data_IF_804502349120
#
_entry.id   IF_804502349120
#
_cell.length_a   1.000
_cell.length_b   1.000
_cell.length_c   1.000
_cell.angle_alpha   90.00
_cell.angle_beta   90.00
_cell.angle_gamma   90.00
#
_symmetry.space_group_name_H-M   'P 1'
#
loop_
_entity.id
_entity.type
_entity.pdbx_description
1 polymer ?
#
# COMPACT_ATOMS: atom_id res chain seq x y z
N UNK A 1 1.30 -32.96 -19.00
CA UNK A 1 2.40 -31.96 -18.71
C UNK A 1 1.81 -30.94 -18.62
N UNK A 2 1.63 -30.52 -16.99
CA UNK A 2 0.90 -29.46 -16.25
C UNK A 2 1.39 -28.72 -16.31
N UNK A 3 0.65 -27.28 -16.71
CA UNK A 3 0.95 -25.95 -16.85
C UNK A 3 1.52 -25.24 -15.47
N UNK A 4 2.35 -25.10 -15.29
CA UNK A 4 3.04 -24.45 -13.71
C UNK A 4 1.79 -22.92 -13.55
N UNK A 5 1.32 -22.41 -14.44
CA UNK A 5 0.40 -21.56 -13.89
C UNK A 5 -0.91 -21.83 -13.40
N UNK A 6 -1.62 -23.21 -13.22
CA UNK A 6 -2.02 -23.79 -12.61
C UNK A 6 -1.61 -24.50 -11.25
N UNK A 7 -0.84 -23.98 -10.80
CA UNK A 7 -0.16 -24.24 -9.72
C UNK A 7 -0.62 -23.81 -8.43
N UNK A 8 -0.80 -24.31 -7.71
CA UNK A 8 -0.74 -23.47 -6.42
C UNK A 8 0.66 -22.64 -5.43
N UNK A 9 0.82 -22.00 -4.76
CA UNK A 9 1.87 -20.95 -4.70
C UNK A 9 2.85 -22.23 -3.84
N UNK A 10 2.65 -22.76 -2.75
CA UNK A 10 2.88 -23.59 -1.96
C UNK A 10 3.64 -25.05 -2.93
N UNK A 11 3.04 -25.49 -4.08
CA UNK A 11 4.02 -26.25 -5.39
C UNK A 11 4.77 -25.22 -5.81
N UNK A 12 3.95 -24.39 -6.34
CA UNK A 12 5.74 -23.01 -7.01
C UNK A 12 6.33 -23.01 -6.74
N UNK A 13 6.38 -22.80 -5.11
CA UNK A 13 7.63 -22.62 -4.43
C UNK A 13 8.10 -23.83 -4.20
N UNK A 14 7.52 -24.83 -3.72
CA UNK A 14 8.28 -25.87 -3.82
C UNK A 14 9.56 -26.67 -5.05
N UNK A 15 8.84 -25.72 -6.12
CA UNK A 15 9.60 -26.11 -7.23
C UNK A 15 10.76 -25.18 -7.27
N UNK A 16 10.46 -23.81 -7.57
CA UNK A 16 11.29 -22.98 -6.85
C UNK A 16 12.43 -23.14 -6.24
N UNK A 17 12.26 -23.39 -5.28
CA UNK A 17 13.07 -24.23 -4.20
C UNK A 17 14.28 -25.56 -4.78
N UNK A 18 13.93 -26.30 -5.81
CA UNK A 18 14.43 -27.81 -6.31
C UNK A 18 15.25 -27.03 -8.42
N UNK A 19 15.43 -25.30 -8.08
CA UNK A 19 15.87 -24.76 -9.13
C UNK A 19 15.25 -24.44 -10.17
N UNK A 20 13.59 -24.34 -10.13
CA UNK A 20 12.74 -24.28 -11.48
C UNK A 20 12.71 -23.10 -11.70
N UNK A 21 13.32 -22.19 -12.45
CA UNK A 21 13.31 -21.04 -12.56
C UNK A 21 11.85 -20.32 -13.16
N UNK A 22 11.66 -21.28 -14.34
CA UNK A 22 9.74 -21.75 -14.77
C UNK A 22 9.08 -21.01 -13.58
N UNK A 23 9.12 -21.94 -12.73
CA UNK A 23 8.13 -21.99 -11.61
C UNK A 23 8.01 -20.70 -10.67
N UNK A 24 9.58 -19.98 -10.18
CA UNK A 24 9.76 -19.16 -9.52
C UNK A 24 9.41 -17.60 -10.33
N UNK A 25 9.38 -17.92 -11.88
CA UNK A 25 8.62 -16.73 -13.15
C UNK A 25 6.99 -16.58 -12.83
N UNK A 26 6.11 -17.91 -12.66
CA UNK A 26 5.35 -17.85 -12.50
C UNK A 26 4.60 -17.11 -10.95
N UNK A 27 5.28 -17.55 -10.03
CA UNK A 27 4.82 -16.99 -8.93
C UNK A 27 5.45 -16.14 -8.74
N UNK A 28 6.08 -15.26 -9.05
CA UNK A 28 6.69 -13.72 -9.15
C UNK A 28 5.39 -12.83 -10.20
N UNK A 29 5.31 -13.43 -11.26
CA UNK A 29 3.91 -12.57 -11.99
C UNK A 29 3.08 -12.27 -11.06
N UNK A 30 2.51 -13.47 -10.43
CA UNK A 30 1.09 -13.98 -9.86
C UNK A 30 1.37 -12.82 -8.42
N UNK A 31 2.53 -12.52 -7.87
CA UNK A 31 2.38 -11.52 -6.37
C UNK A 31 3.03 -10.43 -6.30
N UNK A 32 3.94 -10.00 -7.63
CA UNK A 32 4.92 -8.77 -8.02
C UNK A 32 3.83 -7.24 -7.99
N UNK A 33 2.33 -7.89 -8.92
CA UNK A 33 1.72 -6.47 -8.95
C UNK A 33 0.81 -6.21 -7.58
N UNK A 34 0.41 -6.91 -7.04
CA UNK A 34 -0.34 -7.15 -5.98
C UNK A 34 0.75 -6.24 -5.01
N UNK A 35 2.25 -6.80 -4.71
CA UNK A 35 2.80 -6.64 -3.46
C UNK A 35 2.95 -4.73 -3.97
N UNK A 36 3.65 -4.71 -5.30
CA UNK A 36 3.72 -3.36 -5.36
C UNK A 36 2.59 -2.40 -5.28
N UNK A 37 1.16 -2.53 -5.62
CA UNK A 37 0.21 -1.87 -5.30
C UNK A 37 -0.18 -1.42 -3.87
N UNK A 38 0.28 -2.72 -2.66
CA UNK A 38 0.54 -2.23 -1.53
C UNK A 38 1.60 -1.40 -0.93
N UNK A 39 2.65 -1.55 -1.45
CA UNK A 39 3.84 -0.68 -1.27
C UNK A 39 3.56 0.36 -1.59
N UNK A 40 2.88 0.67 -2.79
CA UNK A 40 2.62 2.51 -3.18
C UNK A 40 1.29 3.19 -2.42
N UNK A 41 0.89 2.20 -2.08
CA UNK A 41 -0.62 2.97 -1.14
C UNK A 41 -0.06 3.37 0.07
N UNK A 42 1.00 2.45 0.67
CA UNK A 42 1.50 2.53 1.92
C UNK A 42 3.08 4.04 2.20
N UNK A 43 3.09 3.91 0.84
CA UNK A 43 4.52 5.27 0.67
C UNK A 43 4.47 6.30 -0.20
N UNK A 44 3.18 5.74 -0.81
CA UNK A 44 3.16 6.74 -1.76
C UNK A 44 3.94 7.57 -3.03
N UNK A 45 5.29 6.73 -3.02
CA UNK A 45 5.94 7.06 -3.73
C UNK A 45 6.25 5.52 -4.90
N UNK A 46 6.56 5.62 -6.31
CA UNK A 46 6.62 4.77 -6.87
C UNK A 46 8.54 4.30 -6.93
N UNK A 47 9.09 4.60 -6.33
CA UNK A 47 10.47 4.49 -6.55
C UNK A 47 10.72 3.49 -5.49
N UNK A 48 10.01 3.79 -3.99
CA UNK A 48 9.82 3.04 -2.89
C UNK A 48 9.07 1.87 -3.11
N UNK A 49 8.28 1.83 -4.09
CA UNK A 49 7.47 0.67 -3.99
C UNK A 49 7.95 -0.27 -5.23
N UNK A 50 8.68 0.22 -6.20
CA UNK A 50 9.68 -0.78 -7.13
C UNK A 50 10.83 -1.22 -6.37
N UNK A 51 11.32 -0.60 -5.06
CA UNK A 51 12.18 -0.63 -4.41
C UNK A 51 12.18 -2.53 -3.49
N UNK A 52 11.01 -1.99 -2.83
CA UNK A 52 10.03 -2.73 -1.82
C UNK A 52 9.71 -3.87 -2.55
N UNK A 53 9.31 -3.97 -3.96
CA UNK A 53 8.75 -5.18 -4.68
C UNK A 53 9.93 -6.14 -4.60
N UNK A 54 10.91 -5.06 -5.22
CA UNK A 54 12.29 -6.15 -5.48
C UNK A 54 12.62 -6.80 -3.89
N UNK A 55 12.68 -6.24 -3.05
CA UNK A 55 13.57 -6.86 -1.23
C UNK A 55 12.73 -7.87 -1.30
N UNK A 56 11.67 -7.49 -1.41
CA UNK A 56 10.81 -8.79 -0.82
C UNK A 56 10.76 -10.17 -1.69
N UNK A 57 11.03 -10.12 -3.16
CA UNK A 57 11.63 -11.59 -4.05
C UNK A 57 13.28 -11.79 -3.67
N UNK A 58 13.83 -10.72 -3.35
CA UNK A 58 14.98 -11.22 -3.29
C UNK A 58 15.42 -11.70 -1.75
N UNK A 59 14.40 -11.71 -0.71
CA UNK A 59 14.13 -11.71 0.75
C UNK A 59 13.62 -13.40 0.31
N UNK A 60 12.58 -13.53 -0.34
CA UNK A 60 12.06 -14.93 -0.61
C UNK A 60 13.25 -16.07 -1.03
N UNK A 61 13.84 -15.47 -2.10
CA UNK A 61 15.29 -16.33 -2.41
C UNK A 61 16.16 -16.38 -2.01
N UNK A 62 16.95 -15.03 -1.12
CA UNK A 62 17.32 -15.73 -0.30
C UNK A 62 17.41 -16.69 1.39
N UNK A 63 16.02 -17.00 1.53
CA UNK A 63 15.90 -18.01 2.26
C UNK A 63 14.47 -18.35 2.00
N UNK A 64 14.49 -19.15 2.05
CA UNK A 64 13.02 -20.33 1.36
C UNK A 64 12.43 -20.96 2.83
N UNK A 65 13.41 -21.01 3.71
CA UNK A 65 12.85 -21.87 4.90
C UNK A 65 12.57 -20.81 5.87
N UNK A 66 12.33 -19.16 5.77
CA UNK A 66 11.54 -18.77 6.46
C UNK A 66 9.95 -18.53 6.28
N UNK A 67 9.92 -19.06 5.20
CA UNK A 67 8.61 -19.31 4.73
C UNK A 67 7.77 -21.15 5.34
N UNK A 68 7.17 -20.92 5.94
CA UNK A 68 6.62 -22.15 6.48
C UNK A 68 5.19 -22.07 6.04
N UNK A 69 4.86 -23.26 5.34
CA UNK A 69 3.37 -23.57 4.78
C UNK A 69 1.90 -23.83 5.87
N UNK A 70 3.27 -24.57 6.76
CA UNK A 70 2.08 -24.85 8.06
C UNK A 70 1.67 -23.64 8.77
N UNK A 71 2.44 -22.19 8.86
CA UNK A 71 1.79 -21.33 9.21
C UNK A 71 0.91 -20.60 8.77
N UNK A 72 0.40 -20.99 7.33
CA UNK A 72 -0.38 -20.17 6.63
C UNK A 72 -0.24 -19.93 4.76
N UNK A 73 -0.98 -19.06 4.64
CA UNK A 73 -0.82 -19.11 2.58
C UNK A 73 1.11 -17.71 2.03
N UNK A 74 1.33 -18.08 1.33
CA UNK A 74 2.30 -17.73 0.15
C UNK A 74 2.01 -15.88 0.70
N UNK A 75 1.06 -15.37 0.71
CA UNK A 75 0.72 -13.90 0.36
C UNK A 75 0.84 -13.14 1.69
N UNK A 76 0.29 -13.74 2.84
CA UNK A 76 0.20 -13.11 3.86
C UNK A 76 1.62 -13.35 4.28
N UNK A 77 2.53 -13.57 3.77
CA UNK A 77 4.24 -13.50 4.76
C UNK A 77 4.92 -12.69 3.68
N UNK A 78 4.88 -12.73 2.49
CA UNK A 78 5.21 -11.72 1.19
C UNK A 78 5.11 -10.51 1.40
N UNK A 79 3.54 -9.82 1.98
CA UNK A 79 2.99 -8.80 2.52
C UNK A 79 3.78 -8.47 4.00
N UNK A 80 4.13 -9.50 4.65
CA UNK A 80 4.80 -8.88 6.06
C UNK A 80 5.74 -8.25 5.66
N UNK A 81 6.64 -9.04 4.58
CA UNK A 81 8.13 -8.38 4.45
C UNK A 81 7.62 -7.51 3.89
N UNK A 82 6.82 -6.83 3.01
CA UNK A 82 6.70 -5.86 2.21
C UNK A 82 6.72 -4.61 3.36
N UNK A 83 5.33 -4.84 4.18
CA UNK A 83 5.39 -3.90 5.45
C UNK A 83 6.71 -3.60 6.08
N UNK A 84 7.53 -4.29 6.24
CA UNK A 84 8.51 -4.41 7.07
C UNK A 84 9.58 -3.27 6.47
N UNK A 85 9.80 -3.72 5.07
CA UNK A 85 10.55 -2.48 4.15
C UNK A 85 10.08 -1.77 4.15
N UNK A 86 8.74 -1.04 3.78
CA UNK A 86 8.12 -0.08 4.22
C UNK A 86 8.47 0.94 4.96
N UNK A 87 8.11 0.16 6.08
CA UNK A 87 8.10 0.99 7.85
C UNK A 87 9.29 1.19 7.68
N UNK A 88 10.23 0.20 7.53
CA UNK A 88 12.27 0.74 7.33
C UNK A 88 12.29 2.21 6.84
N UNK A 89 11.62 1.96 5.34
CA UNK A 89 11.81 3.40 4.56
C UNK A 89 11.42 4.50 5.04
N UNK A 90 9.76 4.69 5.63
CA UNK A 90 8.96 6.14 6.18
C UNK A 90 10.28 6.30 7.76
N UNK A 91 10.43 5.41 8.25
CA UNK A 91 11.49 5.55 9.56
C UNK A 91 12.52 6.38 9.02
N UNK A 92 13.49 5.98 8.15
CA UNK A 92 14.77 6.47 7.74
C UNK A 92 14.38 7.97 7.13
N UNK A 93 13.04 8.40 6.18
CA UNK A 93 12.48 9.51 5.69
C UNK A 93 12.29 10.47 7.09
N UNK A 94 11.95 10.22 8.12
CA UNK A 94 11.72 10.50 8.96
C UNK A 94 13.12 11.57 9.80
N UNK A 95 14.01 10.49 10.20
CA UNK A 95 15.42 10.73 10.62
C UNK A 95 16.24 11.74 9.79
N UNK A 96 15.76 11.74 8.20
CA UNK A 96 16.44 12.67 7.83
C UNK A 96 16.11 14.29 7.52
N UNK A 97 14.77 14.45 8.17
CA UNK A 97 14.16 15.23 8.09
C UNK A 97 14.65 16.30 9.88
N UNK A 98 15.35 17.36 9.99
CA UNK A 98 15.07 17.53 11.45
C UNK A 98 13.75 17.72 12.04
N UNK A 99 13.43 17.20 13.24
CA UNK A 99 12.19 17.34 13.46
C UNK A 99 12.42 18.88 14.49
N UNK A 100 11.44 19.60 14.24
CA UNK A 100 10.72 20.28 15.04
C UNK A 100 9.81 19.69 15.76
N UNK A 101 10.01 19.82 17.13
CA UNK A 101 9.77 18.71 18.20
C UNK A 101 8.16 19.63 18.44
N UNK A 102 7.47 18.76 18.50
CA UNK A 102 6.18 18.90 18.78
C UNK A 102 4.84 18.44 17.64
N UNK A 103 4.37 17.01 17.13
CA UNK A 103 3.55 17.38 16.86
C UNK A 103 3.80 15.54 16.86
N UNK A 104 2.41 14.85 17.44
CA UNK A 104 2.28 13.65 17.34
C UNK A 104 1.12 13.61 16.40
N UNK A 105 1.45 14.31 14.87
CA UNK A 105 0.56 13.93 13.65
C UNK A 105 2.11 13.31 12.45
N UNK A 106 1.78 12.45 11.93
CA UNK A 106 2.60 11.77 10.76
C UNK A 106 1.98 12.81 9.85
N UNK A 107 2.41 13.68 9.79
CA UNK A 107 2.46 14.71 8.58
C UNK A 107 3.49 14.27 7.29
N UNK A 108 2.82 13.64 6.20
CA UNK A 108 3.50 12.98 5.07
C UNK A 108 3.10 14.30 4.06
N UNK A 109 3.83 15.39 3.54
CA UNK A 109 2.98 15.65 2.39
C UNK A 109 3.22 14.76 1.26
N UNK A 110 1.80 15.16 0.23
CA UNK A 110 1.79 14.20 -0.68
C UNK A 110 2.40 14.66 -2.22
N UNK A 111 3.19 13.77 -2.89
CA UNK A 111 3.92 14.13 -3.63
C UNK A 111 2.72 14.13 -4.61
N UNK A 112 1.98 15.43 -5.67
CA UNK A 112 1.41 14.96 -6.96
C UNK A 112 2.02 14.10 -7.85
N UNK A 113 1.73 13.54 -8.41
CA UNK A 113 1.76 13.00 -10.25
C UNK A 113 0.90 13.28 -10.68
N UNK A 114 1.40 14.09 -11.92
CA UNK A 114 0.78 14.50 -13.22
C UNK A 114 -0.42 13.92 -13.98
N UNK A 115 -1.22 13.90 -14.13
CA UNK A 115 -2.63 13.36 -14.33
C UNK A 115 -2.57 13.92 -15.99
N UNK A 116 -3.08 13.20 -17.06
CA UNK A 116 -3.36 13.19 -18.38
C UNK A 116 -4.51 14.08 -18.45
N UNK A 117 -5.70 14.43 -19.71
CA UNK A 117 -6.88 15.02 -19.58
C UNK A 117 -7.42 14.70 -20.87
N UNK A 118 -9.18 14.52 -20.22
CA UNK A 118 -9.94 14.37 -21.46
C UNK A 118 -10.71 13.08 -21.29
N UNK A 119 -11.98 12.37 -20.16
CA UNK A 119 -12.68 11.31 -20.39
C UNK A 119 -12.81 10.81 -19.36
N UNK A 120 -13.92 10.91 -18.29
CA UNK A 120 -14.24 10.81 -16.87
C UNK A 120 -13.04 11.68 -16.01
N UNK A 121 -13.24 12.60 -15.99
CA UNK A 121 -12.78 13.63 -15.39
C UNK A 121 -13.29 13.24 -13.86
N UNK A 122 -14.40 13.21 -13.50
CA UNK A 122 -14.93 12.99 -12.15
C UNK A 122 -14.67 11.99 -11.77
N UNK A 123 -14.38 11.19 -12.68
CA UNK A 123 -13.99 9.12 -11.70
C UNK A 123 -12.78 9.79 -11.36
N UNK A 124 -11.82 9.60 -12.55
CA UNK A 124 -10.17 10.36 -12.28
C UNK A 124 -9.84 10.91 -11.10
N UNK A 125 -11.05 12.06 -10.81
CA UNK A 125 -10.84 13.03 -9.68
C UNK A 125 -11.03 12.43 -8.88
N UNK A 126 -11.97 11.60 -8.40
CA UNK A 126 -12.76 11.03 -6.92
C UNK A 126 -11.91 10.25 -6.76
N UNK A 127 -11.20 9.15 -7.78
CA UNK A 127 -9.81 8.25 -7.26
C UNK A 127 -8.60 8.67 -6.88
N UNK A 128 -8.25 10.06 -7.29
CA UNK A 128 -7.13 10.60 -6.95
C UNK A 128 -7.05 11.36 -5.12
N UNK A 129 -8.39 11.78 -5.27
CA UNK A 129 -9.12 12.30 -4.05
C UNK A 129 -9.13 10.98 -3.02
N UNK A 130 -9.24 9.61 -3.33
CA UNK A 130 -9.56 8.65 -2.47
C UNK A 130 -7.84 8.25 -1.91
N UNK A 131 -7.23 8.17 -3.02
CA UNK A 131 -5.57 7.96 -3.10
C UNK A 131 -4.99 8.77 -1.66
N UNK A 132 -5.23 10.00 -2.05
CA UNK A 132 -4.67 11.09 -1.11
C UNK A 132 -5.39 10.85 0.15
N UNK A 133 -6.81 10.46 0.22
CA UNK A 133 -6.88 10.09 1.88
C UNK A 133 -6.36 9.22 2.28
N UNK A 134 -6.48 8.24 1.90
CA UNK A 134 -5.95 7.14 2.22
C UNK A 134 -4.33 7.42 2.81
N UNK A 135 -3.21 8.23 1.66
CA UNK A 135 -2.25 7.90 1.78
C UNK A 135 -1.85 9.30 3.26
N UNK A 136 -2.82 10.07 3.75
CA UNK A 136 -3.26 11.18 4.86
C UNK A 136 -3.38 9.80 6.07
N UNK A 137 -3.72 8.73 6.02
CA UNK A 137 -4.21 8.20 7.05
C UNK A 137 -2.93 7.98 8.36
N UNK A 138 -3.38 7.75 9.35
CA UNK A 138 -2.37 7.52 10.26
C UNK A 138 -1.85 5.47 9.68
N UNK A 139 -0.69 5.56 9.85
CA UNK A 139 0.08 4.06 8.99
C UNK A 139 -0.92 2.98 9.61
N UNK A 140 -1.05 2.86 10.72
CA UNK A 140 -1.76 2.00 11.28
C UNK A 140 -3.56 1.36 10.99
N UNK A 141 -3.54 2.67 10.09
CA UNK A 141 -5.16 2.81 9.63
C UNK A 141 -4.89 2.42 7.97
N UNK A 142 -3.60 3.09 7.67
CA UNK A 142 -3.74 2.92 6.19
C UNK A 142 -3.38 1.03 5.89
N UNK A 143 -2.31 0.68 6.66
CA UNK A 143 -2.51 -0.85 6.90
C UNK A 143 -3.42 -2.02 6.36
N UNK A 144 -4.40 -1.63 7.45
CA UNK A 144 -5.44 -2.45 7.28
C UNK A 144 -6.56 -1.86 5.88
N UNK A 145 -6.71 -0.54 5.57
CA UNK A 145 -7.03 -0.71 4.40
C UNK A 145 -6.84 -0.72 3.05
N UNK A 146 -5.07 -0.83 3.50
CA UNK A 146 -4.33 -1.64 1.95
C UNK A 146 -4.74 -2.97 1.84
N UNK A 147 -4.52 -3.96 2.77
CA UNK A 147 -4.55 -5.28 3.05
C UNK A 147 -6.01 -5.64 2.72
N UNK A 148 -6.99 -4.97 3.55
CA UNK A 148 -8.39 -5.73 3.77
C UNK A 148 -9.36 -5.24 2.72
N UNK A 149 -9.50 -3.85 2.10
CA UNK A 149 -10.48 -3.12 1.30
C UNK A 149 -9.60 -2.94 0.05
N UNK A 150 -8.00 -3.08 -0.11
CA UNK A 150 -7.65 -2.83 -1.42
C UNK A 150 -7.32 -4.01 -2.14
N UNK A 151 -5.88 -5.01 -1.18
CA UNK A 151 -6.03 -6.26 -1.59
C UNK A 151 -6.67 -7.31 -1.09
N UNK A 152 -7.70 -7.19 -0.78
CA UNK A 152 -8.78 -8.30 -0.11
C UNK A 152 -8.51 -9.52 0.45
N UNK A 153 -7.68 -8.68 1.56
CA UNK A 153 -7.33 -10.07 2.03
C UNK A 153 -8.33 -10.63 3.55
N UNK A 154 -8.42 -11.30 3.98
CA UNK A 154 -8.94 -12.04 4.93
C UNK A 154 -8.66 -11.71 6.43
N UNK A 155 -9.45 -11.22 7.64
CA UNK A 155 -9.24 -10.53 8.57
C UNK A 155 -7.92 -11.49 9.34
N UNK A 156 -8.39 -12.32 9.00
CA UNK A 156 -6.97 -13.45 9.83
C UNK A 156 -5.73 -13.71 8.93
N UNK A 157 -5.88 -13.30 8.03
CA UNK A 157 -3.91 -12.82 7.10
C UNK A 157 -4.28 -11.61 7.20
N UNK A 158 -4.53 -10.84 7.36
CA UNK A 158 -4.35 -9.64 7.71
C UNK A 158 -3.91 -9.70 9.25
N UNK A 159 -4.06 -10.15 9.89
CA UNK A 159 -4.24 -10.28 11.53
C UNK A 159 -2.48 -10.93 11.83
N UNK A 160 -2.60 -11.83 11.16
CA UNK A 160 -1.44 -12.79 10.85
C UNK A 160 -0.31 -11.42 10.20
N UNK A 161 -0.36 -11.14 9.02
CA UNK A 161 0.43 -9.97 8.61
C UNK A 161 1.13 -8.34 9.58
N UNK A 162 -0.20 -8.39 9.77
CA UNK A 162 0.35 -7.03 10.85
C UNK A 162 0.64 -7.36 12.07
N UNK A 163 0.71 -9.05 12.66
CA UNK A 163 0.87 -9.20 14.35
C UNK A 163 0.20 -8.96 15.43
N UNK A 164 -1.69 -8.90 15.14
CA UNK A 164 -2.40 -8.31 16.29
C UNK A 164 -3.66 -9.44 16.06
N UNK A 165 -4.75 -9.09 16.92
CA UNK A 165 -5.42 -9.67 16.85
C UNK A 165 -6.55 -9.39 15.92
N UNK A 166 -7.14 -10.61 15.30
CA UNK A 166 -8.62 -9.89 14.57
C UNK A 166 -9.40 -9.00 14.63
N UNK A 167 -9.95 -8.92 16.06
CA UNK A 167 -10.67 -7.66 16.62
C UNK A 167 -10.55 -6.11 16.18
N UNK A 168 -8.87 -6.24 16.63
CA UNK A 168 -7.94 -5.28 16.54
C UNK A 168 -7.88 -4.84 14.73
N UNK A 169 -8.01 -5.96 13.83
CA UNK A 169 -8.23 -5.03 12.17
C UNK A 169 -9.61 -4.76 12.27
N UNK A 170 -10.59 -5.42 12.89
CA UNK A 170 -11.61 -4.98 12.24
C UNK A 170 -12.29 -3.60 13.10
N UNK A 171 -12.01 -3.14 14.20
CA UNK A 171 -11.79 -2.21 15.12
C UNK A 171 -10.61 -0.98 14.20
N UNK A 172 -9.96 -1.03 13.75
CA UNK A 172 -8.84 -0.03 12.91
C UNK A 172 -9.66 0.27 11.59
N UNK A 173 -10.45 -1.01 10.95
CA UNK A 173 -10.88 -0.17 9.94
C UNK A 173 -12.11 0.24 9.60
N UNK A 174 -13.12 0.02 10.91
CA UNK A 174 -14.04 0.76 11.21
C UNK A 174 -13.56 2.46 11.52
N UNK A 175 -12.28 2.96 12.02
CA UNK A 175 -12.23 4.01 12.44
C UNK A 175 -11.47 4.41 11.08
N UNK A 176 -10.92 3.82 9.71
CA UNK A 176 -10.23 4.31 8.96
C UNK A 176 -11.35 4.55 7.95
N UNK A 177 -12.69 3.91 8.16
CA UNK A 177 -13.48 4.22 6.89
C UNK A 177 -14.45 5.43 7.39
N UNK A 178 -14.19 5.71 9.37
CA UNK A 178 -14.77 7.14 9.27
C UNK A 178 -14.00 8.44 9.05
N UNK A 179 -12.52 7.86 8.80
CA UNK A 179 -11.78 9.31 8.96
C UNK A 179 -11.94 9.20 7.16
N UNK A 180 -11.79 8.30 6.21
CA UNK A 180 -11.89 8.30 5.08
C UNK A 180 -13.24 9.20 4.73
N UNK A 181 -14.08 8.98 5.17
CA UNK A 181 -15.75 9.73 4.64
C UNK A 181 -15.21 10.99 5.37
N UNK A 182 -15.17 11.06 6.37
CA UNK A 182 -14.79 12.57 6.81
C UNK A 182 -13.63 13.55 5.87
N UNK A 183 -12.69 12.92 5.73
CA UNK A 183 -11.53 13.60 4.59
C UNK A 183 -12.13 14.11 3.53
N UNK A 184 -13.12 12.73 2.55
CA UNK A 184 -13.54 12.96 1.10
C UNK A 184 -14.79 14.18 0.94
N UNK A 185 -15.56 14.47 2.53
CA UNK A 185 -16.56 15.00 2.88
C UNK A 185 -15.79 16.61 2.95
N UNK A 186 -14.90 16.69 3.17
CA UNK A 186 -13.83 17.83 3.61
C UNK A 186 -13.16 18.95 2.48
N UNK A 187 -12.76 17.56 1.77
CA UNK A 187 -11.96 17.97 0.16
C UNK A 187 -13.33 18.09 -1.02
N UNK A 188 -14.47 17.48 -0.92
CA UNK A 188 -15.75 18.20 -1.75
C UNK A 188 -16.41 19.55 -1.33
N UNK A 189 -15.88 20.03 0.06
CA UNK A 189 -16.59 20.98 0.37
C UNK A 189 -15.70 22.34 0.51
N UNK A 190 -14.58 22.10 0.06
CA UNK A 190 -13.04 23.31 -0.48
C UNK A 190 -13.40 23.88 -1.71
N UNK A 191 -14.42 24.97 -2.04
CA UNK A 191 -14.72 25.39 -3.74
C UNK A 191 -12.97 25.68 -4.13
N UNK A 192 -13.03 25.52 -5.61
CA UNK A 192 -11.98 25.90 -6.02
C UNK A 192 -11.42 27.48 -6.21
N UNK A 193 -10.88 27.79 -5.41
CA UNK A 193 -11.17 29.47 -5.49
C UNK A 193 -10.88 30.14 -6.64
N UNK A 194 -11.38 30.20 -7.48
CA UNK A 194 -11.49 31.11 -8.62
C UNK A 194 -11.39 32.48 -8.16
N UNK A 195 -9.79 32.71 -8.42
CA UNK A 195 -9.58 34.50 -7.94
C UNK A 195 -10.56 35.33 -8.61
N UNK A 196 -11.18 36.29 -7.63
CA UNK A 196 -12.01 37.50 -8.38
C UNK A 196 -10.91 38.28 -8.07
N UNK A 197 -10.15 38.86 -8.99
CA UNK A 197 -9.69 40.07 -9.20
C UNK A 197 -10.26 41.17 -9.49
N UNK A 198 -10.32 41.55 -8.53
CA UNK A 198 -10.95 43.17 -8.10
C UNK A 198 -10.04 44.11 -8.67
N UNK A 199 -11.23 44.22 -9.68
CA UNK A 199 -10.54 45.77 -10.74
C UNK A 199 -11.21 46.98 -10.12
N UNK A 200 -10.60 47.54 -9.47
CA UNK A 200 -10.34 48.99 -9.45
C UNK A 200 -10.43 49.31 -10.12
N UNK A 201 -11.20 49.98 -11.05
CA UNK A 201 -11.42 51.42 -12.08
C UNK A 201 -11.22 52.83 -11.01
N UNK A 202 -9.71 53.22 -11.26
CA UNK A 202 -9.61 54.56 -10.45
C UNK A 202 -10.60 55.68 -11.93
N UNK A 203 -11.46 56.53 -11.00
CA UNK A 203 -11.32 57.69 -11.54
C UNK A 203 -11.52 58.77 -10.61
#
# INVERSE_FOLDING_TARGET
MIYPQMLGDEELLRLTRAGDEHAFTVLYRRHQGPIYRFALQMSGSESVADDVTQEVFLALMRDFSQFDSARGSLAPYLYGVARNQVRRHLERVKFQVPLDEDSDEDSFEPITAPGDPLGDLTLREGLSALRQAILTLPLHYREVVALCDLEEMSYEDAARTVGCAVGTIRSRLHRAHGLLVQKLRDANQTPSGVGRNSMRCLT
#
